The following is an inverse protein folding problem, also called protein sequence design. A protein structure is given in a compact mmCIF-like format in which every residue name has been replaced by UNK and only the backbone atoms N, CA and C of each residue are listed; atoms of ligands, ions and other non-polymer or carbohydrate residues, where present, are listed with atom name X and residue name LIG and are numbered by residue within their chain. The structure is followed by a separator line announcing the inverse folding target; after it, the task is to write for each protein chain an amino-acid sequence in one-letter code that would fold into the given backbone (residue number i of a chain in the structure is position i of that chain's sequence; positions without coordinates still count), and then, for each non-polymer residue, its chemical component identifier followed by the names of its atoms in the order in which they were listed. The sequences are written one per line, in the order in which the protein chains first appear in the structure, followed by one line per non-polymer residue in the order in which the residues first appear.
data_IF_550374083985
#
_entry.id   IF_550374083985
#
_cell.length_a   1.000
_cell.length_b   1.000
_cell.length_c   1.000
_cell.angle_alpha   90.00
_cell.angle_beta   90.00
_cell.angle_gamma   90.00
#
_symmetry.space_group_name_H-M   'P 1'
#
loop_
_entity.id
_entity.type
_entity.pdbx_description
1 polymer ?
#
# COMPACT_ATOMS: atom_id res chain seq x y z
N UNK A 1 -32.56 -2.43 -10.85
CA UNK A 1 -31.63 -1.94 -9.54
C UNK A 1 -30.61 -3.16 -10.28
N UNK A 2 -29.53 -3.05 -10.43
CA UNK A 2 -28.52 -3.77 -11.59
C UNK A 2 -27.38 -4.76 -10.55
N UNK A 3 -27.32 -6.10 -11.03
CA UNK A 3 -26.49 -6.61 -10.39
C UNK A 3 -25.29 -6.73 -9.91
N UNK A 4 -24.48 -5.21 -10.32
CA UNK A 4 -23.70 -5.01 -9.59
C UNK A 4 -23.63 -4.32 -8.32
N UNK A 5 -24.66 -4.01 -7.67
CA UNK A 5 -25.16 -3.72 -6.31
C UNK A 5 -24.66 -5.09 -5.58
N UNK A 6 -24.76 -6.42 -5.83
CA UNK A 6 -25.02 -7.83 -5.00
C UNK A 6 -23.64 -8.27 -5.51
N UNK A 7 -22.67 -7.74 -5.81
CA UNK A 7 -21.27 -8.23 -5.59
C UNK A 7 -20.88 -7.55 -3.85
N UNK A 8 -20.87 -8.31 -2.88
CA UNK A 8 -20.41 -8.79 -1.86
C UNK A 8 -19.21 -8.85 -1.62
N UNK A 9 -18.58 -7.71 -0.75
CA UNK A 9 -17.28 -8.19 -0.38
C UNK A 9 -16.99 -9.75 -0.48
N UNK A 10 -15.46 -9.83 -1.32
CA UNK A 10 -15.44 -11.59 -1.44
C UNK A 10 -14.14 -11.49 -0.09
N UNK A 11 -15.19 -12.31 1.27
CA UNK A 11 -13.99 -12.82 2.69
C UNK A 11 -13.12 -14.18 1.83
N UNK A 12 -12.23 -14.33 2.59
CA UNK A 12 -11.07 -15.33 2.37
C UNK A 12 -11.87 -16.66 2.03
N UNK A 13 -13.08 -16.93 1.86
CA UNK A 13 -13.51 -18.05 1.29
C UNK A 13 -13.86 -17.48 -0.25
N UNK A 14 -14.23 -16.00 -0.72
CA UNK A 14 -14.44 -16.06 -1.60
C UNK A 14 -12.58 -15.74 -2.75
N UNK A 15 -12.03 -15.43 -1.66
CA UNK A 15 -10.39 -15.39 -2.77
C UNK A 15 -10.01 -17.17 -2.94
N UNK A 16 -10.23 -17.47 -2.03
CA UNK A 16 -10.02 -19.08 -2.54
C UNK A 16 -11.21 -19.78 -3.57
N UNK A 17 -12.31 -19.33 -3.37
CA UNK A 17 -12.81 -19.86 -4.79
C UNK A 17 -12.52 -18.72 -5.52
N UNK A 18 -12.12 -17.84 -6.01
CA UNK A 18 -11.48 -17.42 -7.30
C UNK A 18 -9.97 -17.73 -7.71
N UNK A 19 -9.03 -18.22 -6.94
CA UNK A 19 -8.16 -19.29 -7.40
C UNK A 19 -8.47 -20.44 -7.83
N UNK A 20 -9.49 -21.18 -7.46
CA UNK A 20 -9.80 -22.37 -7.65
C UNK A 20 -10.76 -22.43 -8.94
N UNK A 21 -11.56 -21.30 -9.33
CA UNK A 21 -12.10 -21.26 -10.38
C UNK A 21 -11.57 -21.10 -11.81
N UNK A 22 -10.37 -20.86 -11.50
CA UNK A 22 -9.22 -20.67 -12.40
C UNK A 22 -9.61 -20.05 -14.08
N UNK A 23 -10.27 -18.58 -13.08
CA UNK A 23 -10.20 -17.30 -14.02
C UNK A 23 -8.60 -16.69 -14.62
N UNK A 24 -8.06 -16.53 -13.37
CA UNK A 24 -6.70 -15.57 -13.04
C UNK A 24 -7.12 -14.62 -13.48
N UNK A 25 -8.14 -13.93 -13.46
CA UNK A 25 -8.86 -12.57 -13.03
C UNK A 25 -7.85 -11.57 -12.03
N UNK A 26 -7.06 -10.63 -12.01
CA UNK A 26 -6.89 -9.68 -11.13
C UNK A 26 -8.04 -8.69 -10.68
N UNK A 27 -7.80 -9.06 -9.52
CA UNK A 27 -8.99 -8.40 -8.26
C UNK A 27 -8.48 -7.01 -7.75
N UNK A 28 -9.03 -6.30 -7.71
CA UNK A 28 -9.01 -4.48 -6.98
C UNK A 28 -8.62 -5.02 -5.45
N UNK A 29 -8.07 -4.27 -4.38
CA UNK A 29 -8.51 -4.34 -2.75
C UNK A 29 -9.72 -3.89 -2.72
N UNK A 30 -10.58 -2.78 -3.35
CA UNK A 30 -11.64 -2.80 -3.34
C UNK A 30 -13.10 -3.79 -3.67
N UNK A 31 -12.82 -4.41 -4.52
CA UNK A 31 -13.33 -5.97 -4.82
C UNK A 31 -13.13 -6.99 -3.44
N UNK A 32 -11.88 -7.21 -3.05
CA UNK A 32 -11.83 -7.64 -2.09
C UNK A 32 -12.28 -7.41 -0.27
N UNK A 33 -13.03 -5.95 -0.44
CA UNK A 33 -13.26 -5.43 0.70
C UNK A 33 -12.22 -4.63 1.51
N UNK A 34 -10.68 -4.65 1.15
CA UNK A 34 -9.85 -4.39 1.70
C UNK A 34 -9.46 -2.76 1.64
N UNK A 35 -9.77 -2.16 0.94
CA UNK A 35 -9.71 -0.76 0.40
C UNK A 35 -9.22 0.05 1.55
N UNK A 36 -10.05 0.32 2.09
CA UNK A 36 -10.25 1.15 3.59
C UNK A 36 -9.31 0.82 4.87
N UNK A 37 -9.18 -0.65 5.20
CA UNK A 37 -8.48 -1.19 5.78
C UNK A 37 -6.65 -1.28 5.58
N UNK A 38 -6.12 -1.17 4.27
CA UNK A 38 -5.11 -1.14 3.80
C UNK A 38 -4.79 0.21 3.59
N UNK A 39 -5.80 1.10 3.46
CA UNK A 39 -5.52 2.72 3.72
C UNK A 39 -5.56 3.13 5.46
N UNK A 40 -6.15 2.40 6.50
CA UNK A 40 -5.70 3.24 7.51
C UNK A 40 -4.24 1.90 8.06
N UNK A 41 -4.25 1.09 7.55
CA UNK A 41 -3.03 -0.08 8.11
C UNK A 41 -2.02 1.11 7.71
N UNK A 42 -1.43 1.67 6.36
CA UNK A 42 -0.34 2.40 6.05
C UNK A 42 -0.25 3.85 6.87
N UNK A 43 -1.56 4.46 7.70
CA UNK A 43 -0.80 5.43 8.94
C UNK A 43 -0.85 5.53 9.98
N UNK A 44 -0.98 3.77 10.45
CA UNK A 44 -1.17 3.17 11.70
C UNK A 44 0.16 2.88 12.31
N UNK A 45 0.79 2.95 13.36
CA UNK A 45 1.79 2.55 13.75
C UNK A 45 1.68 1.03 13.60
N UNK A 46 3.17 0.64 13.73
CA UNK A 46 3.24 -0.91 14.23
C UNK A 46 2.91 -1.97 12.63
N UNK A 47 1.90 -1.41 12.06
CA UNK A 47 1.38 -2.47 11.02
C UNK A 47 2.37 -2.08 9.90
N UNK A 48 2.39 -3.15 8.99
CA UNK A 48 2.83 -3.48 7.54
C UNK A 48 4.30 -4.06 8.31
N UNK A 49 4.36 -4.68 9.13
CA UNK A 49 5.85 -5.41 9.78
C UNK A 49 6.35 -4.25 10.14
N UNK A 50 6.01 -3.09 10.33
CA UNK A 50 6.79 -2.06 10.84
C UNK A 50 7.08 -1.82 12.45
N UNK A 51 8.07 -1.53 13.04
CA UNK A 51 7.92 -1.49 14.40
C UNK A 51 6.93 -0.19 15.18
N UNK A 52 6.29 -0.64 16.02
CA UNK A 52 5.18 0.31 16.77
C UNK A 52 5.55 1.97 17.16
N UNK A 53 6.54 2.48 16.66
CA UNK A 53 6.61 3.69 16.77
C UNK A 53 6.54 4.26 14.98
N UNK A 54 7.08 3.28 14.18
CA UNK A 54 6.41 4.08 12.81
C UNK A 54 5.77 3.26 11.79
N UNK A 55 4.93 4.15 11.21
CA UNK A 55 3.75 3.94 10.24
C UNK A 55 4.74 4.30 9.27
N UNK A 56 4.26 3.88 7.79
CA UNK A 56 4.26 3.57 6.54
C UNK A 56 4.50 5.37 6.20
N UNK A 57 3.00 5.79 6.31
CA UNK A 57 2.77 7.36 5.77
C UNK A 57 4.23 7.94 6.42
N UNK A 58 4.10 8.01 7.89
CA UNK A 58 4.60 8.75 8.66
C UNK A 58 6.41 8.58 8.26
N UNK A 59 6.78 7.25 7.96
CA UNK A 59 8.50 7.05 7.59
C UNK A 59 8.45 7.90 6.01
N UNK A 60 7.48 7.76 5.15
CA UNK A 60 7.61 8.42 3.68
C UNK A 60 7.45 10.10 3.91
N UNK A 61 6.23 10.63 4.93
CA UNK A 61 6.44 11.91 5.28
C UNK A 61 7.95 12.33 5.24
N UNK A 62 8.81 11.43 6.49
CA UNK A 62 9.91 11.78 6.85
C UNK A 62 11.27 11.91 5.51
N UNK A 63 11.20 10.95 4.82
CA UNK A 63 12.00 10.39 3.27
C UNK A 63 11.37 12.08 2.39
N UNK A 64 10.22 12.07 2.88
CA UNK A 64 9.96 13.65 1.61
C UNK A 64 10.59 15.43 1.97
N UNK A 65 10.47 14.93 3.31
CA UNK A 65 10.96 16.07 4.44
C UNK A 65 13.03 16.09 3.98
N UNK A 66 13.40 15.12 3.55
CA UNK A 66 14.55 14.60 3.11
C UNK A 66 15.16 14.60 1.68
N UNK A 67 14.01 15.34 0.75
CA UNK A 67 13.69 15.31 -0.80
C UNK A 67 13.35 14.23 -1.82
N UNK A 68 12.78 12.93 -1.08
CA UNK A 68 12.80 12.04 -1.47
C UNK A 68 10.93 12.06 -2.12
N UNK A 69 11.26 11.19 -3.59
CA UNK A 69 9.40 11.58 -4.19
C UNK A 69 8.59 10.78 -4.20
N UNK A 70 9.52 9.25 -4.34
CA UNK A 70 9.12 8.03 -3.92
C UNK A 70 9.20 6.91 -3.12
N UNK A 71 8.71 6.16 -2.92
CA UNK A 71 9.65 4.88 -2.80
C UNK A 71 9.04 3.29 -3.21
N UNK A 72 9.53 2.37 -3.06
CA UNK A 72 8.81 0.99 -3.38
C UNK A 72 9.38 0.30 -2.58
N UNK A 73 8.51 -0.33 -2.02
CA UNK A 73 9.40 -1.63 -0.73
C UNK A 73 8.06 -2.47 -0.77
N UNK A 74 8.79 -4.07 0.12
CA UNK A 74 8.12 -4.91 0.41
C UNK A 74 6.80 -4.69 1.83
N UNK A 75 5.82 -5.25 2.08
CA UNK A 75 5.31 -4.85 3.33
C UNK A 75 4.47 -6.37 3.50
N UNK A 76 4.37 -6.46 5.10
CA UNK A 76 3.22 -7.49 5.54
C UNK A 76 2.08 -7.24 5.62
N UNK A 77 1.05 -7.99 5.38
CA UNK A 77 -0.23 -6.87 5.36
C UNK A 77 -1.13 -7.87 6.61
N UNK A 78 -0.81 -9.23 6.83
CA UNK A 78 -0.69 -10.06 8.23
C UNK A 78 0.15 -10.84 8.84
N UNK A 79 -0.51 -11.14 9.87
CA UNK A 79 0.19 -12.18 10.93
C UNK A 79 -0.73 -13.46 11.05
N UNK A 80 0.21 -14.63 11.49
CA UNK A 80 -0.71 -16.07 11.65
C UNK A 80 -1.79 -15.63 12.41
N UNK A 81 -3.03 -16.41 12.48
CA UNK A 81 -3.62 -17.18 11.25
C UNK A 81 -5.30 -16.57 11.44
N UNK A 82 -5.48 -17.10 10.19
CA UNK A 82 -7.52 -16.51 9.89
C UNK A 82 -7.62 -15.18 9.16
N UNK A 83 -7.06 -14.50 9.02
CA UNK A 83 -7.69 -13.17 7.92
C UNK A 83 -7.35 -12.98 7.12
N UNK A 84 -8.17 -11.98 6.08
CA UNK A 84 -7.92 -11.83 4.82
C UNK A 84 -6.66 -11.59 4.28
N UNK A 85 -6.08 -10.45 5.26
CA UNK A 85 -4.52 -10.14 5.34
C UNK A 85 -3.65 -11.77 5.53
N UNK A 86 -3.54 -12.57 6.29
CA UNK A 86 -2.94 -12.88 6.37
C UNK A 86 -3.28 -14.07 5.39
N UNK A 87 -3.89 -14.70 4.07
CA UNK A 87 -4.13 -15.05 3.08
C UNK A 87 -3.23 -14.02 2.29
N UNK A 88 -3.24 -13.38 2.29
CA UNK A 88 -2.18 -12.56 1.06
C UNK A 88 -0.96 -12.19 1.55
N UNK A 89 -0.86 -11.97 2.79
CA UNK A 89 0.82 -11.88 3.32
C UNK A 89 1.26 -10.73 2.95
N UNK A 90 2.19 -10.96 2.08
CA UNK A 90 2.91 -9.83 2.01
C UNK A 90 2.95 -9.24 0.55
N UNK A 91 2.64 -7.60 0.25
CA UNK A 91 2.88 -7.14 -0.90
C UNK A 91 3.72 -5.81 -0.83
N UNK A 92 3.85 -5.50 -2.39
CA UNK A 92 4.29 -4.62 -2.93
C UNK A 92 3.78 -2.99 -2.68
N UNK A 93 3.88 -2.50 -2.04
CA UNK A 93 3.25 -1.10 -1.95
C UNK A 93 4.64 0.44 -2.12
N UNK A 94 4.04 1.03 -3.25
CA UNK A 94 4.42 2.11 -3.53
C UNK A 94 3.90 3.34 -3.74
N UNK A 95 4.36 4.59 -3.36
CA UNK A 95 4.06 5.94 -2.99
C UNK A 95 4.93 7.06 -3.72
N UNK A 96 4.18 7.66 -4.48
CA UNK A 96 4.46 9.15 -4.96
C UNK A 96 3.79 10.41 -4.73
N UNK A 97 5.08 11.35 -4.15
CA UNK A 97 4.87 12.56 -3.52
C UNK A 97 4.37 13.59 -5.01
N UNK A 98 2.91 14.10 -5.06
CA UNK A 98 2.77 15.30 -6.00
C UNK A 98 2.74 16.66 -5.19
N UNK A 99 3.35 16.94 -5.12
CA UNK A 99 3.46 18.70 -4.56
C UNK A 99 4.71 19.28 -4.49
N UNK A 100 4.26 20.34 -3.89
CA UNK A 100 6.08 21.49 -2.97
C UNK A 100 5.72 22.18 -1.26
N UNK A 101 6.85 22.73 -1.64
CA UNK A 101 6.94 23.61 -0.26
C UNK A 101 6.09 24.91 -0.02
N UNK A 102 5.81 25.74 0.42
CA UNK A 102 4.99 26.81 0.20
C UNK A 102 5.18 27.87 1.74
N UNK A 103 5.60 28.88 1.51
CA UNK A 103 5.11 29.99 2.53
C UNK A 103 3.68 30.74 2.59
N UNK A 104 3.52 30.97 3.47
CA UNK A 104 2.04 31.69 4.08
C UNK A 104 2.36 32.14 5.27
N UNK A 105 1.84 33.56 5.69
CA UNK A 105 2.05 34.21 6.70
C UNK A 105 3.06 34.35 7.27
N UNK A 106 4.00 33.98 6.81
CA UNK A 106 5.15 33.13 7.94
C UNK A 106 5.66 32.02 8.02
N UNK A 107 4.96 31.23 8.00
CA UNK A 107 4.86 29.88 7.76
C UNK A 107 4.82 28.67 6.75
N UNK A 108 5.59 27.40 7.11
CA UNK A 108 6.04 27.24 5.78
C UNK A 108 5.34 25.52 6.19
N UNK A 109 5.26 25.34 4.76
CA UNK A 109 4.11 23.90 4.84
C UNK A 109 4.92 23.38 4.04
N UNK A 110 4.41 22.01 3.83
CA UNK A 110 4.76 20.81 2.38
C UNK A 110 3.61 20.78 2.41
N UNK A 111 2.86 20.89 1.45
CA UNK A 111 1.19 20.19 0.78
C UNK A 111 1.69 19.89 -0.85
N UNK A 112 0.74 18.81 -0.68
CA UNK A 112 0.87 17.98 -1.90
C UNK A 112 -0.42 16.48 -1.77
N UNK A 113 -0.21 15.92 -2.34
CA UNK A 113 -0.67 14.14 -2.71
C UNK A 113 0.37 13.40 -2.61
N UNK A 114 0.41 12.29 -1.36
CA UNK A 114 0.88 10.87 -2.03
C UNK A 114 0.04 10.10 -2.75
N UNK A 115 0.27 9.83 -3.75
CA UNK A 115 -0.56 8.61 -4.51
C UNK A 115 0.16 7.29 -4.23
N UNK A 116 -0.59 6.24 -3.68
CA UNK A 116 -0.03 4.87 -3.42
C UNK A 116 -0.63 4.20 -4.65
N UNK A 117 0.30 3.38 -4.58
CA UNK A 117 -0.32 1.77 -5.07
C UNK A 117 0.07 0.78 -4.42
N UNK A 118 -0.74 -0.45 -4.37
CA UNK A 118 -0.28 -1.60 -4.00
C UNK A 118 -0.36 -3.11 -4.82
N UNK A 119 0.57 -3.88 -5.16
CA UNK A 119 0.53 -5.24 -6.01
C UNK A 119 1.21 -5.97 -5.53
N UNK A 120 0.23 -7.30 -5.03
CA UNK A 120 0.66 -8.37 -4.88
C UNK A 120 0.05 -9.59 -6.08
N UNK A 121 1.14 -10.71 -5.96
CA UNK A 121 0.77 -11.45 -6.99
C UNK A 121 0.26 -12.91 -5.97
N UNK A 122 -1.15 -13.32 -6.03
CA UNK A 122 -1.23 -14.16 -5.07
C UNK A 122 -1.06 -15.56 -6.25
N UNK A 123 -0.35 -16.46 -5.83
CA UNK A 123 0.03 -17.65 -6.44
C UNK A 123 -0.23 -19.24 -5.96
N UNK A 124 -0.38 -19.11 -4.15
CA UNK A 124 -0.98 -20.13 -3.61
C UNK A 124 -1.32 -19.64 -1.93
N UNK A 125 -2.23 -20.29 -1.95
CA UNK A 125 -3.00 -20.22 -0.37
C UNK A 125 -1.94 -20.64 0.65
N UNK A 126 -0.92 -21.08 0.82
CA UNK A 126 -0.04 -20.80 1.41
C UNK A 126 1.36 -20.54 1.32
N UNK A 127 1.35 -19.77 0.50
CA UNK A 127 2.70 -19.10 0.27
C UNK A 127 2.94 -17.75 0.54
N UNK A 128 2.24 -17.59 2.13
CA UNK A 128 2.65 -16.83 3.25
C UNK A 128 3.99 -16.92 3.57
N UNK A 129 4.73 -17.25 3.24
CA UNK A 129 6.32 -17.81 4.42
C UNK A 129 7.24 -17.62 2.99
N UNK A 130 7.31 -17.97 1.91
CA UNK A 130 8.43 -17.89 0.99
C UNK A 130 9.35 -18.16 1.25
N UNK A 131 10.08 -19.63 1.88
CA UNK A 131 10.96 -20.50 2.90
C UNK A 131 11.71 -21.61 2.20
N UNK A 132 11.27 -21.39 0.90
CA UNK A 132 11.91 -22.50 0.56
C UNK A 132 11.44 -22.44 -1.26
N UNK A 133 12.84 -23.20 -2.28
CA UNK A 133 12.13 -22.81 -3.61
C UNK A 133 10.99 -23.91 -3.97
N UNK A 134 11.17 -24.77 -3.51
CA UNK A 134 10.22 -26.17 -3.80
C UNK A 134 8.74 -26.09 -3.47
N UNK A 135 8.07 -25.17 -3.34
CA UNK A 135 6.65 -25.27 -3.19
C UNK A 135 5.84 -25.80 -4.11
N UNK A 136 6.05 -27.19 -4.03
CA UNK A 136 5.30 -27.76 -5.34
C UNK A 136 3.59 -27.92 -4.44
N UNK A 137 2.56 -27.10 -3.94
CA UNK A 137 1.32 -27.77 -3.85
C UNK A 137 0.56 -26.97 -4.33
N UNK A 138 0.30 -27.66 -5.67
CA UNK A 138 -0.19 -26.89 -7.06
C UNK A 138 -1.87 -27.30 -6.84
N UNK A 139 -2.40 -26.87 -5.61
CA UNK A 139 -3.98 -26.92 -5.76
C UNK A 139 -4.78 -26.98 -7.06
N UNK A 140 -4.11 -26.57 -8.29
CA UNK A 140 -4.76 -26.27 -9.22
C UNK A 140 -5.92 -25.18 -9.52
N UNK A 141 -5.65 -24.20 -9.07
CA UNK A 141 -5.63 -22.93 -9.38
C UNK A 141 -5.16 -21.94 -10.18
N UNK A 142 -5.42 -21.09 -10.56
CA UNK A 142 -4.47 -19.72 -11.43
C UNK A 142 -4.51 -18.73 -10.72
N UNK A 143 -3.18 -18.55 -10.70
CA UNK A 143 -2.50 -17.05 -9.88
C UNK A 143 -3.19 -15.76 -10.63
N UNK A 144 -3.23 -15.08 -9.79
CA UNK A 144 -3.82 -13.87 -10.03
C UNK A 144 -2.93 -12.58 -9.55
N UNK A 145 -3.20 -11.16 -9.93
CA UNK A 145 -2.68 -10.06 -9.61
C UNK A 145 -3.79 -9.65 -8.49
N UNK A 146 -3.63 -9.34 -7.01
CA UNK A 146 -4.19 -8.08 -6.10
C UNK A 146 -3.79 -6.37 -6.46
N UNK A 147 -4.78 -5.64 -6.66
CA UNK A 147 -3.97 -4.50 -7.20
C UNK A 147 -5.04 -3.26 -6.32
N UNK A 148 -4.67 -2.03 -5.72
CA UNK A 148 -4.77 -1.47 -5.17
C UNK A 148 -4.53 0.36 -5.73
N UNK A 149 -4.77 1.10 -5.21
CA UNK A 149 -4.76 2.62 -6.00
C UNK A 149 -5.22 3.62 -4.68
N UNK A 150 -4.76 4.20 -4.10
CA UNK A 150 -5.48 5.47 -3.50
C UNK A 150 -4.79 6.90 -3.29
N UNK A 151 -5.07 7.34 -3.00
CA UNK A 151 -4.38 9.22 -2.49
C UNK A 151 -4.83 9.35 -1.10
N UNK A 152 -3.72 9.95 -0.40
CA UNK A 152 -3.64 10.56 1.01
C UNK A 152 -2.94 11.80 0.65
N UNK A 153 -3.62 13.17 1.42
CA UNK A 153 -3.22 14.23 1.31
C UNK A 153 -2.31 14.62 2.15
N UNK A 154 -1.54 15.85 1.79
CA UNK A 154 -0.46 15.82 2.77
C UNK A 154 -0.30 17.35 2.88
N UNK A 155 -0.62 17.93 4.15
CA UNK A 155 -0.15 19.21 4.83
C UNK A 155 0.31 19.34 6.35
N UNK A 156 1.60 19.31 5.93
CA UNK A 156 2.24 19.34 6.91
C UNK A 156 3.05 21.09 7.59
N UNK A 157 3.18 20.97 8.93
CA UNK A 157 4.08 22.23 9.18
C UNK A 157 5.18 22.01 9.17
N UNK A 158 6.37 22.55 8.57
CA UNK A 158 7.88 22.48 8.15
C UNK A 158 8.38 23.40 8.94
N UNK A 159 10.23 23.37 9.40
CA UNK A 159 10.58 24.54 9.84
C UNK A 159 11.35 25.26 8.65
N UNK A 160 11.70 26.57 8.79
CA UNK A 160 11.85 26.90 7.25
C UNK A 160 13.32 26.58 6.86
N UNK A 161 14.40 26.39 7.46
CA UNK A 161 15.15 25.12 7.37
C UNK A 161 15.02 23.93 6.35
N UNK A 162 14.01 23.13 6.24
CA UNK A 162 13.26 22.27 5.94
C UNK A 162 12.58 23.02 4.59
N UNK A 163 11.46 23.44 4.40
CA UNK A 163 11.59 24.58 4.03
C UNK A 163 12.66 24.90 2.32
N UNK A 164 13.50 25.65 3.09
CA UNK A 164 14.55 26.36 2.07
C UNK A 164 15.34 25.12 1.61
N UNK A 165 15.70 23.93 2.13
CA UNK A 165 16.51 22.79 2.04
C UNK A 165 15.87 22.07 0.05
N UNK A 166 13.95 22.17 0.47
CA UNK A 166 13.70 21.64 -0.42
C UNK A 166 13.45 22.11 -1.60
N UNK A 167 12.78 23.32 -1.17
CA UNK A 167 12.98 24.39 -2.24
C UNK A 167 14.07 24.35 -3.38
N UNK A 168 15.26 24.02 -2.66
CA UNK A 168 16.43 24.29 -3.50
C UNK A 168 16.17 22.87 -4.11
N UNK A 169 16.17 21.92 -3.46
CA UNK A 169 17.00 20.74 -4.30
C UNK A 169 15.49 20.69 -5.53
N UNK A 170 13.93 20.85 -5.31
CA UNK A 170 13.27 20.38 -5.95
C UNK A 170 13.12 21.33 -7.56
N UNK A 171 13.94 22.29 -7.38
CA UNK A 171 14.03 23.55 -8.42
C UNK A 171 15.60 23.01 -9.35
N UNK A 172 15.76 22.29 -8.91
CA UNK A 172 17.27 21.61 -10.02
C UNK A 172 16.30 20.47 -10.63
N UNK A 173 16.45 20.86 -12.38
CA UNK A 173 16.08 19.67 -12.98
C UNK A 173 17.45 19.04 -13.06
N UNK A 174 17.41 17.40 -12.69
CA UNK A 174 18.05 15.88 -12.98
C UNK A 174 18.67 16.19 -14.18
#
# INVERSE_FOLDING_TARGET
MSDRDLMSHLGSIGLLGHFLGQSGEALTLSQLGLQDDVQKMVKTKGELGKDVQHSLHGDFLNQILQGSKSFHNGYKLGGFPLSMRWAIGGVKISGEFFGDVVEQRGRYYLIGTVHYSLLDHFSDVWDTLNLTPDDHNNFGGEPFNITGNWVEPVNESISKAQYERLKAQWKTPY
#
